data_IF_000412925387
#
_entry.id   IF_000412925387
#
_cell.length_a   1.000
_cell.length_b   1.000
_cell.length_c   1.000
_cell.angle_alpha   90.00
_cell.angle_beta   90.00
_cell.angle_gamma   90.00
#
_symmetry.space_group_name_H-M   'P 1'
#
loop_
_entity.id
_entity.type
_entity.pdbx_description
1 polymer ?
#
# COMPACT_ATOMS: atom_id res chain seq x y z
N UNK A 1 51.13 57.66 -14.68
CA UNK A 1 50.68 57.70 -13.20
C UNK A 1 52.44 56.92 -12.65
N UNK A 2 53.37 58.12 -11.95
CA UNK A 2 54.19 57.47 -11.02
C UNK A 2 54.06 57.82 -9.99
N UNK A 3 53.55 56.37 -9.23
CA UNK A 3 53.60 55.95 -7.74
C UNK A 3 54.09 56.08 -7.44
N UNK A 4 54.18 56.64 -6.14
CA UNK A 4 55.37 57.06 -4.92
C UNK A 4 55.87 55.18 -4.40
N UNK A 5 57.07 55.31 -3.69
CA UNK A 5 57.49 53.91 -3.26
C UNK A 5 56.70 53.32 -2.84
N UNK A 6 56.80 53.84 -1.66
CA UNK A 6 55.62 52.94 -0.19
C UNK A 6 54.01 52.82 -0.87
N UNK A 7 53.10 53.53 -2.10
CA UNK A 7 52.14 53.11 -2.71
C UNK A 7 52.50 51.61 -3.23
N UNK A 8 53.57 51.22 -3.98
CA UNK A 8 53.65 50.21 -4.60
C UNK A 8 54.02 49.12 -3.82
N UNK A 9 54.82 49.12 -2.83
CA UNK A 9 55.07 47.74 -1.27
C UNK A 9 54.07 48.06 -1.00
N UNK A 10 52.65 48.84 -0.36
CA UNK A 10 51.15 48.22 0.31
C UNK A 10 50.77 47.48 -1.18
N UNK A 11 50.51 47.83 -2.12
CA UNK A 11 49.91 47.48 -3.56
C UNK A 11 50.23 45.91 -3.52
N UNK A 12 51.72 45.48 -3.61
CA UNK A 12 52.01 44.41 -3.17
C UNK A 12 51.24 43.51 -2.50
N UNK A 13 52.03 43.95 -1.06
CA UNK A 13 51.40 43.05 0.15
C UNK A 13 49.90 42.79 -0.28
N UNK A 14 48.93 44.06 -0.63
CA UNK A 14 48.00 43.95 -0.35
C UNK A 14 47.17 42.82 -1.48
N UNK A 15 48.17 42.90 -2.81
CA UNK A 15 47.65 41.97 -3.63
C UNK A 15 47.66 40.35 -3.35
N UNK A 16 48.79 39.88 -3.02
CA UNK A 16 49.52 39.02 -2.21
C UNK A 16 47.99 38.30 -0.67
N UNK A 17 47.72 39.45 -0.31
CA UNK A 17 46.99 38.91 0.95
C UNK A 17 45.64 38.57 0.48
N UNK A 18 44.92 39.15 -0.46
CA UNK A 18 43.94 39.46 -1.03
C UNK A 18 44.12 37.91 -2.20
N UNK A 19 45.28 37.54 -2.81
CA UNK A 19 44.82 36.28 -3.06
C UNK A 19 45.05 35.48 -2.22
N UNK A 20 45.75 34.81 -1.41
CA UNK A 20 45.73 34.37 -0.69
C UNK A 20 44.32 33.98 0.20
N UNK A 21 43.46 34.94 0.36
CA UNK A 21 41.69 34.85 0.88
C UNK A 21 41.31 34.29 0.03
N UNK A 22 41.31 34.72 -1.46
CA UNK A 22 40.52 34.42 -2.06
C UNK A 22 40.65 33.04 -2.19
N UNK A 23 42.34 32.00 -2.16
CA UNK A 23 41.96 30.25 -2.20
C UNK A 23 41.77 30.24 -0.95
N UNK A 24 41.80 30.64 -0.19
CA UNK A 24 41.56 30.07 1.33
C UNK A 24 39.85 30.01 1.46
N UNK A 25 39.32 31.15 0.90
CA UNK A 25 37.60 31.10 0.71
C UNK A 25 36.74 30.45 -0.58
N UNK A 26 37.67 30.16 -1.21
CA UNK A 26 37.20 29.38 -2.31
C UNK A 26 37.47 27.99 -2.22
N UNK A 27 38.58 27.44 -1.35
CA UNK A 27 38.60 25.89 -0.69
C UNK A 27 37.83 25.72 0.10
N UNK A 28 37.30 26.73 0.94
CA UNK A 28 36.02 26.47 2.07
C UNK A 28 34.59 26.22 1.57
N UNK A 29 34.58 27.52 0.70
CA UNK A 29 33.07 27.30 0.13
C UNK A 29 32.74 26.27 -0.42
N UNK A 30 34.08 25.85 -1.31
CA UNK A 30 33.69 24.28 -2.40
C UNK A 30 33.98 23.27 -1.26
N UNK A 31 34.24 23.00 0.19
CA UNK A 31 34.44 21.85 0.92
C UNK A 31 32.90 21.96 1.74
N UNK A 32 32.65 23.07 2.16
CA UNK A 32 31.59 23.14 2.48
C UNK A 32 30.00 23.37 1.71
N UNK A 33 30.73 23.11 0.92
CA UNK A 33 29.20 23.01 -0.61
C UNK A 33 28.85 21.54 -0.63
N UNK A 34 30.47 20.88 -0.69
CA UNK A 34 30.23 19.40 -1.11
C UNK A 34 29.67 18.71 0.05
N UNK A 35 29.62 19.22 1.64
CA UNK A 35 29.82 18.83 2.43
C UNK A 35 28.06 18.85 3.01
N UNK A 36 27.74 20.21 2.74
CA UNK A 36 26.12 20.60 2.47
C UNK A 36 25.28 19.80 1.19
N UNK A 37 25.90 19.33 0.99
CA UNK A 37 25.21 18.37 -0.28
C UNK A 37 24.76 16.86 -0.11
N UNK A 38 26.35 17.02 0.50
CA UNK A 38 26.32 15.31 0.88
C UNK A 38 25.04 14.53 2.10
N UNK A 39 25.02 15.86 2.91
CA UNK A 39 24.48 16.01 4.04
C UNK A 39 22.82 16.20 3.80
N UNK A 40 22.45 16.90 2.38
CA UNK A 40 21.30 17.36 2.50
C UNK A 40 20.44 15.68 1.65
N UNK A 41 21.23 15.07 0.96
CA UNK A 41 20.94 13.90 0.63
C UNK A 41 20.57 12.95 1.79
N UNK A 42 21.50 13.04 2.50
CA UNK A 42 21.46 11.97 3.73
C UNK A 42 20.34 12.33 4.00
N UNK A 43 19.95 12.95 4.46
CA UNK A 43 18.69 13.28 5.64
C UNK A 43 17.59 13.11 4.25
N UNK A 44 17.37 13.47 3.11
CA UNK A 44 16.81 13.36 2.27
C UNK A 44 16.57 11.75 2.37
N UNK A 45 17.69 10.57 2.04
CA UNK A 45 17.62 9.50 2.08
C UNK A 45 16.88 8.64 3.58
N UNK A 46 17.52 9.61 4.93
CA UNK A 46 16.85 9.31 6.28
C UNK A 46 15.24 9.28 6.18
N UNK A 47 14.77 10.56 5.49
CA UNK A 47 12.90 10.91 5.74
C UNK A 47 12.76 9.49 4.34
N UNK A 48 13.15 9.28 3.32
CA UNK A 48 12.71 8.42 2.77
C UNK A 48 12.17 7.01 3.42
N UNK A 49 13.51 6.58 3.73
CA UNK A 49 13.44 5.39 4.72
C UNK A 49 12.49 4.89 5.88
N UNK A 50 12.41 6.70 6.81
CA UNK A 50 11.41 6.96 8.02
C UNK A 50 9.76 6.62 7.27
N UNK A 51 9.29 7.15 6.01
CA UNK A 51 7.91 7.12 5.66
C UNK A 51 8.17 5.60 4.84
N UNK A 52 8.63 5.16 4.59
CA UNK A 52 8.83 3.81 3.52
C UNK A 52 8.21 3.13 4.55
N UNK A 53 9.46 3.25 5.87
CA UNK A 53 9.21 2.43 7.13
C UNK A 53 7.96 2.23 7.84
N UNK A 54 7.42 3.96 7.69
CA UNK A 54 6.07 3.80 8.70
C UNK A 54 4.97 3.42 7.67
N UNK A 55 5.00 3.22 6.43
CA UNK A 55 3.88 2.74 5.30
C UNK A 55 3.79 1.54 5.48
N UNK A 56 5.06 0.72 5.41
CA UNK A 56 5.01 -0.66 5.50
C UNK A 56 4.83 -1.26 7.27
N UNK A 57 4.86 -0.27 8.25
CA UNK A 57 4.11 -1.57 9.20
C UNK A 57 2.60 -0.52 9.08
N UNK A 58 1.94 0.57 8.55
CA UNK A 58 0.64 0.21 8.30
C UNK A 58 0.16 -0.46 7.47
N UNK A 59 0.60 -0.97 6.52
CA UNK A 59 -0.27 -2.11 5.58
C UNK A 59 0.45 -3.63 6.40
N UNK A 60 1.16 -3.70 6.80
CA UNK A 60 1.56 -4.76 7.61
C UNK A 60 0.46 -5.21 8.50
N UNK A 61 0.03 -3.99 9.69
CA UNK A 61 -1.11 -3.74 10.49
C UNK A 61 -2.46 -4.66 9.87
N UNK A 62 -2.31 -3.82 8.68
CA UNK A 62 -3.93 -3.65 7.81
C UNK A 62 -3.92 -5.34 7.28
N UNK A 63 -2.44 -6.47 7.01
CA UNK A 63 -2.99 -7.83 6.43
C UNK A 63 -2.98 -8.38 7.65
N UNK A 64 -2.38 -7.95 8.90
CA UNK A 64 -2.72 -8.68 9.41
C UNK A 64 -4.12 -9.07 10.28
N UNK A 65 -4.77 -7.99 10.16
CA UNK A 65 -6.39 -8.12 10.20
C UNK A 65 -7.02 -9.16 9.30
N UNK A 66 -6.45 -9.07 7.57
CA UNK A 66 -6.78 -9.82 6.73
C UNK A 66 -6.18 -11.11 7.32
N UNK A 67 -5.24 -11.77 7.50
CA UNK A 67 -4.56 -12.83 7.79
C UNK A 67 -5.53 -13.47 8.79
N UNK A 68 -5.98 -12.88 9.76
CA UNK A 68 -6.69 -13.55 10.90
C UNK A 68 -8.23 -13.64 10.76
N UNK A 69 -8.24 -13.21 9.76
CA UNK A 69 -9.78 -13.59 9.02
C UNK A 69 -9.33 -14.72 8.59
N UNK A 70 -8.33 -14.94 7.67
CA UNK A 70 -8.02 -15.88 6.92
C UNK A 70 -7.99 -17.55 7.59
N UNK A 71 -7.16 -17.43 9.08
CA UNK A 71 -7.48 -18.28 10.12
C UNK A 71 -8.25 -18.96 10.50
N UNK A 72 -9.09 -17.87 10.63
CA UNK A 72 -10.73 -18.09 11.25
C UNK A 72 -11.58 -18.79 10.00
N UNK A 73 -11.69 -18.42 8.92
CA UNK A 73 -12.50 -19.02 7.96
C UNK A 73 -11.70 -19.88 7.84
N UNK A 74 -10.45 -20.74 7.72
CA UNK A 74 -9.97 -21.44 6.97
C UNK A 74 -11.00 -22.69 8.01
N UNK A 75 -11.55 -23.13 9.17
CA UNK A 75 -12.45 -23.92 9.58
C UNK A 75 -13.83 -23.75 8.73
N UNK A 76 -13.62 -23.53 7.66
CA UNK A 76 -15.38 -23.35 6.54
C UNK A 76 -15.74 -23.92 6.94
N UNK A 77 -15.06 -25.89 6.35
CA UNK A 77 -15.86 -26.57 6.45
C UNK A 77 -16.43 -27.38 7.16
N UNK A 78 -16.57 -27.23 8.33
CA UNK A 78 -17.03 -27.56 10.13
C UNK A 78 -18.58 -27.26 10.30
N UNK A 79 -18.96 -26.03 9.33
CA UNK A 79 -20.38 -25.61 9.76
C UNK A 79 -21.06 -26.02 8.40
N UNK A 80 -22.50 -25.48 8.64
CA UNK A 80 -23.13 -25.54 7.70
C UNK A 80 -23.80 -24.58 6.81
N UNK A 81 -23.91 -24.26 5.52
CA UNK A 81 -23.77 -23.46 4.52
C UNK A 81 -24.44 -22.20 5.23
N UNK A 82 -26.09 -22.04 5.25
CA UNK A 82 -26.52 -20.90 5.82
C UNK A 82 -26.27 -20.31 7.16
N UNK A 83 -25.45 -21.17 8.06
CA UNK A 83 -25.12 -20.39 9.49
C UNK A 83 -23.49 -19.69 9.08
N UNK A 84 -23.20 -20.51 7.98
CA UNK A 84 -21.19 -19.59 8.31
C UNK A 84 -21.68 -18.65 7.19
N UNK A 85 -22.64 -17.94 6.13
CA UNK A 85 -23.10 -16.85 5.62
C UNK A 85 -23.09 -15.81 6.79
N UNK A 86 -23.94 -15.81 7.94
CA UNK A 86 -24.77 -14.72 8.62
C UNK A 86 -23.28 -14.69 9.75
N UNK A 87 -22.57 -15.72 10.49
CA UNK A 87 -21.45 -15.42 10.78
C UNK A 87 -19.98 -14.62 10.32
N UNK A 88 -19.99 -15.19 9.16
CA UNK A 88 -18.87 -14.51 7.94
C UNK A 88 -19.76 -12.88 7.89
N UNK A 89 -21.22 -12.54 7.46
CA UNK A 89 -21.13 -11.13 7.78
C UNK A 89 -21.21 -10.91 8.75
N UNK A 90 -21.66 -11.21 10.25
CA UNK A 90 -20.94 -10.34 11.39
C UNK A 90 -19.85 -10.41 11.32
N UNK A 91 -18.49 -11.31 11.13
CA UNK A 91 -17.39 -10.86 11.31
C UNK A 91 -16.86 -9.93 10.36
N UNK A 92 -16.89 -9.77 8.96
CA UNK A 92 -16.71 -8.61 7.48
C UNK A 92 -17.46 -7.07 8.74
N UNK A 93 -18.23 -7.28 9.18
CA UNK A 93 -19.22 -6.50 9.69
C UNK A 93 -18.00 -5.35 10.72
N UNK A 94 -17.82 -6.33 11.63
CA UNK A 94 -17.21 -6.06 12.83
C UNK A 94 -15.71 -5.69 12.51
N UNK A 95 -15.31 -6.11 11.64
CA UNK A 95 -13.65 -5.96 11.40
C UNK A 95 -14.24 -4.82 10.34
N UNK A 96 -15.01 -4.17 9.61
CA UNK A 96 -15.18 -2.82 9.04
C UNK A 96 -15.55 -1.74 9.91
N UNK A 97 -16.04 -2.27 10.81
CA UNK A 97 -16.68 -0.64 12.79
C UNK A 97 -15.65 -0.79 13.12
N UNK A 98 -14.36 -1.79 13.17
CA UNK A 98 -13.55 -1.57 14.25
C UNK A 98 -12.09 -1.22 13.36
N UNK A 99 -12.47 -1.18 12.14
CA UNK A 99 -11.01 -0.45 11.53
C UNK A 99 -11.96 0.59 11.00
N UNK A 100 -11.80 1.67 11.28
CA UNK A 100 -12.11 2.86 10.22
C UNK A 100 -11.43 3.45 8.63
N UNK A 101 -10.11 2.80 8.96
CA UNK A 101 -9.39 3.01 7.46
C UNK A 101 -9.57 1.99 6.38
N UNK A 102 -10.51 1.19 6.76
CA UNK A 102 -11.00 0.26 5.77
C UNK A 102 -12.30 0.85 4.99
N UNK A 103 -12.28 0.96 3.49
CA UNK A 103 -13.32 1.21 2.60
C UNK A 103 -14.30 -0.29 2.85
N UNK A 104 -13.84 -0.64 2.65
CA UNK A 104 -14.42 -2.31 2.08
C UNK A 104 -13.85 -3.35 2.72
N UNK A 105 -14.74 -4.81 3.26
CA UNK A 105 -13.99 -5.59 4.00
C UNK A 105 -14.96 -6.55 3.49
N UNK A 106 -14.46 -7.56 2.46
CA UNK A 106 -15.14 -8.43 1.18
C UNK A 106 -14.26 -10.05 1.84
N UNK A 107 -14.98 -11.11 1.08
CA UNK A 107 -14.94 -12.46 1.56
C UNK A 107 -14.91 -13.19 0.45
N UNK A 108 -14.42 -13.95 -0.38
CA UNK A 108 -14.99 -14.56 -2.29
C UNK A 108 -14.81 -15.95 -1.14
N UNK A 109 -15.64 -16.57 -1.92
CA UNK A 109 -15.55 -18.55 -1.99
C UNK A 109 -16.28 -18.98 -3.22
N UNK A 110 -14.92 -19.44 -3.37
CA UNK A 110 -15.52 -20.65 -4.76
C UNK A 110 -16.48 -21.65 -4.62
N UNK A 111 -17.88 -21.51 -5.70
CA UNK A 111 -18.92 -21.94 -5.62
C UNK A 111 -19.14 -23.99 -5.34
N UNK A 112 -17.52 -24.03 -5.93
CA UNK A 112 -16.97 -25.85 -5.79
C UNK A 112 -16.64 -26.33 -4.28
N UNK A 113 -16.25 -25.11 -3.29
CA UNK A 113 -16.05 -25.23 -2.23
C UNK A 113 -16.92 -25.12 -1.26
N UNK A 114 -17.88 -24.53 -1.30
CA UNK A 114 -19.34 -24.24 -0.24
C UNK A 114 -21.03 -25.00 -0.80
N UNK A 115 -20.91 -25.04 -1.88
CA UNK A 115 -22.05 -25.51 -2.64
C UNK A 115 -21.78 -26.83 -3.27
N UNK A 116 -22.07 -28.55 -2.46
CA UNK A 116 -22.11 -29.64 -3.36
C UNK A 116 -22.54 -30.29 -3.84
N UNK A 117 -23.22 -29.14 -4.80
CA UNK A 117 -24.12 -29.58 -6.56
C UNK A 117 -23.56 -28.92 -7.39
N UNK A 118 -22.68 -27.86 -7.06
CA UNK A 118 -22.04 -27.18 -7.89
C UNK A 118 -20.94 -27.85 -8.72
N UNK A 119 -20.78 -28.16 -9.73
CA UNK A 119 -19.82 -29.26 -10.52
C UNK A 119 -18.68 -28.54 -11.03
N UNK A 120 -18.89 -27.06 -11.36
CA UNK A 120 -17.85 -26.27 -12.13
C UNK A 120 -16.97 -26.02 -11.60
N UNK A 121 -15.69 -25.36 -12.20
CA UNK A 121 -14.19 -25.51 -11.68
C UNK A 121 -14.26 -23.72 -11.82
N UNK A 122 -15.22 -22.77 -12.10
CA UNK A 122 -15.36 -21.58 -12.06
C UNK A 122 -16.91 -21.22 -10.91
N UNK A 123 -16.44 -19.27 -10.57
CA UNK A 123 -17.76 -18.98 -10.50
C UNK A 123 -17.82 -18.97 -8.97
N UNK A 124 -18.04 -17.92 -8.51
CA UNK A 124 -17.75 -17.50 -6.65
C UNK A 124 -18.76 -16.79 -5.73
N UNK A 125 -19.00 -16.94 -4.80
CA UNK A 125 -19.77 -15.85 -4.14
C UNK A 125 -18.99 -15.07 -3.61
N UNK A 126 -18.96 -13.35 -3.60
CA UNK A 126 -18.26 -12.63 -3.20
C UNK A 126 -19.80 -12.00 -1.92
N UNK A 127 -18.78 -11.89 -0.55
CA UNK A 127 -19.47 -11.46 0.64
C UNK A 127 -18.88 -9.88 0.83
N UNK A 128 -19.73 -8.85 0.79
CA UNK A 128 -18.88 -7.36 0.84
C UNK A 128 -20.18 -6.57 2.22
N UNK A 129 -19.55 -5.88 2.88
CA UNK A 129 -19.35 -5.01 3.03
C UNK A 129 -18.55 -3.65 2.71
N UNK A 130 -19.28 -2.69 2.77
CA UNK A 130 -18.43 -1.10 2.23
C UNK A 130 -18.96 -0.13 2.99
N UNK A 131 -18.38 1.22 3.02
CA UNK A 131 -18.64 2.42 3.38
C UNK A 131 -19.46 3.03 1.96
N UNK A 132 -20.54 3.66 2.02
CA UNK A 132 -21.08 4.46 1.34
C UNK A 132 -22.30 5.57 1.93
N UNK A 133 -22.02 6.48 2.07
CA UNK A 133 -22.93 7.89 2.31
C UNK A 133 -22.92 7.71 3.97
N UNK A 134 -22.13 7.44 4.49
CA UNK A 134 -21.55 7.55 5.82
C UNK A 134 -22.42 6.29 6.58
N UNK A 135 -22.74 5.40 5.79
CA UNK A 135 -23.33 4.22 6.58
C UNK A 135 -22.78 3.09 5.91
N UNK A 136 -22.94 2.29 6.63
CA UNK A 136 -22.35 0.50 6.22
C UNK A 136 -23.05 -0.07 5.99
N UNK A 137 -22.98 -0.61 4.58
CA UNK A 137 -23.91 -1.45 3.79
C UNK A 137 -23.07 -2.85 3.19
N UNK A 138 -23.80 -3.44 2.51
CA UNK A 138 -23.99 -4.94 2.81
C UNK A 138 -24.31 -5.22 1.09
N UNK A 139 -23.31 -6.13 0.22
CA UNK A 139 -24.07 -7.11 -0.45
C UNK A 139 -23.50 -8.16 -0.83
N UNK A 140 -24.22 -9.50 -1.78
CA UNK A 140 -23.53 -10.53 -2.07
C UNK A 140 -24.02 -10.87 -3.42
N UNK A 141 -22.70 -11.10 -4.56
CA UNK A 141 -22.41 -11.39 -5.24
C UNK A 141 -22.09 -12.68 -6.00
N UNK A 142 -22.72 -13.24 -7.00
CA UNK A 142 -22.62 -14.37 -7.60
C UNK A 142 -21.72 -13.57 -8.99
N UNK A 143 -20.37 -13.79 -8.65
CA UNK A 143 -19.38 -14.04 -10.45
C UNK A 143 -19.05 -14.54 -11.04
N UNK A 144 -18.37 -14.63 -12.15
CA UNK A 144 -18.02 -15.66 -13.00
C UNK A 144 -18.51 -17.30 -13.26
N UNK A 145 -19.61 -17.24 -13.22
CA UNK A 145 -20.86 -18.21 -13.56
C UNK A 145 -20.92 -18.43 -15.28
N UNK A 146 -20.62 -18.45 -15.74
CA UNK A 146 -19.81 -18.46 -17.30
C UNK A 146 -18.96 -19.11 -17.48
N UNK A 147 -17.34 -18.38 -16.53
CA UNK A 147 -16.20 -18.55 -16.66
C UNK A 147 -15.35 -17.89 -15.89
N UNK A 148 -14.09 -18.17 -15.84
CA UNK A 148 -13.14 -17.34 -14.81
C UNK A 148 -13.05 -15.88 -15.86
N UNK A 149 -12.71 -14.79 -15.43
CA UNK A 149 -12.36 -13.76 -15.65
C UNK A 149 -10.38 -13.92 -15.29
N UNK A 150 -10.25 -14.07 -16.79
CA UNK A 150 -8.53 -14.92 -16.76
C UNK A 150 -7.67 -13.25 -15.95
N UNK A 151 -8.23 -12.32 -17.18
CA UNK A 151 -7.23 -11.15 -16.54
C UNK A 151 -7.45 -10.43 -15.30
N UNK A 152 -8.86 -11.09 -14.59
CA UNK A 152 -8.91 -10.88 -13.08
C UNK A 152 -7.70 -10.64 -11.89
N UNK A 153 -7.89 -9.58 -11.35
CA UNK A 153 -7.06 -10.10 -9.74
C UNK A 153 -7.89 -11.44 -9.07
N UNK A 154 -8.57 -11.77 -9.21
CA UNK A 154 -9.11 -13.14 -8.27
C UNK A 154 -8.72 -14.35 -9.31
N UNK A 155 -8.31 -13.98 -10.36
CA UNK A 155 -8.35 -15.11 -11.31
C UNK A 155 -6.71 -15.56 -11.10
N UNK A 156 -6.09 -14.47 -11.18
CA UNK A 156 -4.73 -14.61 -10.93
C UNK A 156 -4.12 -15.40 -8.94
N UNK A 157 -4.57 -14.62 -7.93
CA UNK A 157 -4.85 -14.96 -7.21
C UNK A 157 -4.90 -16.59 -6.48
N UNK A 158 -6.27 -17.09 -7.35
CA UNK A 158 -6.71 -18.12 -7.43
C UNK A 158 -5.45 -19.32 -8.28
N UNK A 159 -4.66 -18.60 -9.37
CA UNK A 159 -3.67 -20.03 -9.51
C UNK A 159 -2.34 -19.66 -9.14
N UNK A 160 -2.38 -18.38 -8.87
CA UNK A 160 -1.10 -18.46 -7.65
C UNK A 160 -1.20 -17.58 -6.46
N UNK A 161 -1.47 -18.64 -5.63
CA UNK A 161 -2.06 -18.19 -4.41
C UNK A 161 -0.57 -17.53 -3.09
N UNK A 162 -1.38 -16.29 -2.87
CA UNK A 162 0.17 -15.28 -2.48
C UNK A 162 -0.49 -14.25 -1.77
N UNK A 163 0.32 -13.44 -0.99
CA UNK A 163 -0.09 -12.40 -0.11
C UNK A 163 -0.50 -11.06 -1.04
N UNK A 164 -1.09 -10.61 -1.44
CA UNK A 164 -0.97 -9.00 -2.69
C UNK A 164 -1.98 -8.14 -2.01
N UNK A 165 -1.14 -7.28 -2.54
CA UNK A 165 -1.21 -5.64 -2.25
C UNK A 165 -1.60 -5.03 -3.67
N UNK A 166 -2.61 -4.87 -4.26
CA UNK A 166 -3.05 -4.34 -5.53
C UNK A 166 -2.79 -3.02 -5.75
N UNK A 167 -2.78 -2.49 -7.46
CA UNK A 167 -2.28 -1.33 -7.46
C UNK A 167 -3.68 -0.71 -7.21
N UNK A 168 -3.63 0.71 -7.19
CA UNK A 168 -4.33 1.62 -6.94
C UNK A 168 -6.03 1.63 -7.91
N UNK A 169 -7.19 1.55 -7.82
CA UNK A 169 -7.73 0.76 -8.69
C UNK A 169 -9.28 2.03 -8.47
N UNK A 170 -10.40 2.27 -9.41
CA UNK A 170 -11.29 2.86 -9.34
C UNK A 170 -12.59 1.87 -8.63
N UNK A 171 -13.09 1.76 -7.29
CA UNK A 171 -14.07 0.79 -7.05
C UNK A 171 -14.99 1.51 -6.88
N UNK A 172 -16.60 1.26 -6.80
CA UNK A 172 -17.76 1.65 -6.40
C UNK A 172 -18.34 0.20 -6.08
N UNK A 173 -18.66 -0.09 -4.96
CA UNK A 173 -19.23 -1.08 -4.25
C UNK A 173 -20.75 -1.48 -5.05
N UNK A 174 -21.76 -0.33 -5.44
CA UNK A 174 -23.03 -0.23 -5.76
C UNK A 174 -22.89 -0.37 -7.47
N UNK A 175 -21.68 -0.32 -7.76
CA UNK A 175 -22.05 -0.77 -9.08
C UNK A 175 -22.42 0.66 -9.67
N UNK A 176 -22.03 2.10 -9.27
CA UNK A 176 -22.76 3.79 -9.63
C UNK A 176 -21.17 4.77 -9.33
N UNK A 177 -21.61 4.73 -10.11
CA UNK A 177 -20.79 6.31 -10.46
C UNK A 177 -20.61 7.10 -9.33
N UNK A 178 -21.61 7.14 -8.60
CA UNK A 178 -21.84 8.08 -7.22
C UNK A 178 -21.00 7.57 -5.74
N UNK A 179 -20.40 6.56 -6.02
CA UNK A 179 -19.60 5.75 -5.09
C UNK A 179 -18.40 5.60 -5.25
N UNK A 180 -17.66 6.11 -6.53
CA UNK A 180 -16.71 4.89 -6.99
C UNK A 180 -15.40 6.27 -6.04
N UNK A 181 -14.56 5.30 -5.65
CA UNK A 181 -13.54 5.48 -4.82
C UNK A 181 -12.17 5.05 -5.41
N UNK A 182 -10.99 5.65 -5.46
CA UNK A 182 -9.91 5.26 -5.32
C UNK A 182 -9.53 4.37 -3.86
N UNK A 183 -8.80 2.93 -4.26
CA UNK A 183 -8.71 2.12 -3.19
C UNK A 183 -7.71 1.15 -4.61
N UNK A 184 -6.64 0.86 -3.04
CA UNK A 184 -5.92 -0.43 -2.71
C UNK A 184 -6.35 -1.34 -1.86
N UNK A 185 -6.33 -3.12 -2.36
CA UNK A 185 -6.67 -4.10 -1.80
C UNK A 185 -5.83 -4.83 -1.28
N UNK A 186 -5.99 -5.30 -0.14
CA UNK A 186 -4.97 -6.20 0.63
C UNK A 186 -5.99 -7.35 0.73
N UNK A 187 -4.74 -8.51 -0.45
CA UNK A 187 -5.63 -9.76 -0.06
C UNK A 187 -4.95 -10.86 0.32
N UNK A 188 -5.85 -11.78 0.97
CA UNK A 188 -4.60 -13.31 1.45
C UNK A 188 -5.65 -14.38 1.11
N UNK A 189 -5.36 -15.37 0.68
CA UNK A 189 -6.05 -16.12 0.18
C UNK A 189 -6.61 -17.41 1.21
N UNK A 190 -7.54 -18.23 1.24
CA UNK A 190 -7.81 -19.17 2.17
C UNK A 190 -7.33 -20.24 1.39
N UNK A 191 -6.48 -20.84 1.59
CA UNK A 191 -6.24 -22.25 1.28
C UNK A 191 -6.87 -23.36 2.24
N UNK A 192 -7.50 -24.36 1.41
CA UNK A 192 -7.28 -25.60 2.36
C UNK A 192 -6.10 -26.54 1.82
N UNK A 193 -5.36 -26.77 2.79
CA UNK A 193 -4.62 -27.52 2.95
C UNK A 193 -5.24 -29.27 2.63
N UNK A 194 -5.77 -29.61 1.25
CA UNK A 194 -6.22 -30.77 1.06
C UNK A 194 -4.88 -31.69 1.48
N UNK A 195 -4.97 -32.45 2.74
CA UNK A 195 -4.68 -33.50 3.31
C UNK A 195 -5.10 -34.82 2.81
#
# INVERSE_FOLDING_TARGET
MKFKIQTKLLVYILSISSLIYLLAFGYLSYTDYKASTIEAQKLTDTYAEKYANSIMLELNSDLAVARTLVQTFSQYKAFHYAKKQEIYFAMLKNVLESNPQFHNAALNFELSEIDKDYTKDYGRVRFIYFKSSGLIKSQIDTLETEGDNVAGPYYDMKINPREEISEPYLFSPSNNKMDLSLVSSLSVPIIDDKN
#
